data_IF_021591099958
#
_entry.id   IF_021591099958
#
_cell.length_a   1.000
_cell.length_b   1.000
_cell.length_c   1.000
_cell.angle_alpha   90.00
_cell.angle_beta   90.00
_cell.angle_gamma   90.00
#
_symmetry.space_group_name_H-M   'P 1'
#
loop_
_entity.id
_entity.type
_entity.pdbx_description
1 polymer ?
#
# COMPACT_ATOMS: atom_id res chain seq x y z
N UNK A 1 -6.58 31.91 -16.44
CA UNK A 1 -7.04 31.04 -17.25
C UNK A 1 -8.46 30.68 -17.13
N UNK A 2 -9.03 30.41 -18.76
CA UNK A 2 -10.33 30.07 -18.79
C UNK A 2 -10.81 29.21 -17.55
N UNK A 3 -12.06 29.31 -16.98
CA UNK A 3 -13.00 27.77 -16.48
C UNK A 3 -13.46 26.95 -17.06
N UNK A 4 -12.87 26.81 -18.18
CA UNK A 4 -13.72 25.80 -19.21
C UNK A 4 -12.97 24.43 -18.35
N UNK A 5 -13.31 23.09 -18.31
CA UNK A 5 -13.24 21.91 -18.60
C UNK A 5 -12.84 21.72 -20.00
N UNK A 6 -11.31 21.32 -19.84
CA UNK A 6 -10.44 20.71 -21.27
C UNK A 6 -11.28 19.52 -21.60
N UNK A 7 -11.45 18.99 -22.87
CA UNK A 7 -12.38 17.78 -23.38
C UNK A 7 -11.97 16.43 -22.78
N UNK A 8 -12.69 15.92 -21.97
CA UNK A 8 -12.31 14.74 -21.34
C UNK A 8 -12.68 13.67 -21.86
N UNK A 9 -12.86 13.60 -23.30
CA UNK A 9 -12.68 12.25 -24.12
C UNK A 9 -11.35 11.57 -24.12
N UNK A 10 -10.34 11.78 -24.23
CA UNK A 10 -8.95 11.38 -25.10
C UNK A 10 -8.27 10.59 -23.69
N UNK A 11 -8.47 10.52 -22.71
CA UNK A 11 -8.08 10.28 -21.30
C UNK A 11 -8.94 9.24 -20.76
N UNK A 12 -8.17 7.84 -20.86
CA UNK A 12 -9.09 6.64 -20.14
C UNK A 12 -8.51 6.50 -19.03
N UNK A 13 -9.20 7.04 -17.94
CA UNK A 13 -8.85 6.86 -16.39
C UNK A 13 -8.81 5.83 -15.95
N UNK A 14 -7.91 5.22 -14.88
CA UNK A 14 -7.83 3.95 -14.27
C UNK A 14 -9.04 3.87 -13.32
N UNK A 15 -9.27 2.52 -13.20
CA UNK A 15 -10.57 1.79 -12.09
C UNK A 15 -11.02 2.68 -11.71
N UNK A 16 -12.06 3.62 -12.64
CA UNK A 16 -12.88 4.47 -13.11
C UNK A 16 -13.94 4.25 -14.00
N UNK A 17 -15.40 4.29 -13.41
CA UNK A 17 -16.34 4.24 -14.91
C UNK A 17 -16.47 5.61 -15.77
N UNK A 18 -15.67 5.79 -16.28
CA UNK A 18 -15.68 6.75 -17.53
C UNK A 18 -16.82 6.79 -18.45
N UNK A 19 -17.27 6.46 -18.49
CA UNK A 19 -19.06 7.01 -19.11
C UNK A 19 -19.55 7.83 -17.59
N UNK A 20 -19.74 7.64 -16.53
CA UNK A 20 -20.16 8.36 -15.78
C UNK A 20 -19.69 9.42 -14.74
N UNK A 21 -18.13 9.38 -15.06
CA UNK A 21 -16.96 10.45 -14.50
C UNK A 21 -17.20 11.21 -15.80
N UNK A 22 -17.23 11.38 -16.84
CA UNK A 22 -17.27 12.30 -18.07
C UNK A 22 -18.47 13.03 -18.15
N UNK A 23 -19.26 12.14 -17.56
CA UNK A 23 -20.88 13.46 -17.33
C UNK A 23 -20.77 13.94 -16.32
N UNK A 24 -19.81 13.36 -15.31
CA UNK A 24 -20.14 13.94 -13.68
C UNK A 24 -19.08 14.18 -13.44
N UNK A 25 -17.97 15.10 -13.82
CA UNK A 25 -16.52 15.52 -13.26
C UNK A 25 -16.16 15.64 -11.96
N UNK A 26 -15.47 15.19 -11.12
CA UNK A 26 -14.79 15.77 -10.24
C UNK A 26 -13.39 15.73 -10.33
N UNK A 27 -13.14 17.48 -10.56
CA UNK A 27 -11.63 17.72 -11.21
C UNK A 27 -11.33 18.37 -9.93
N UNK A 28 -10.10 18.26 -9.75
CA UNK A 28 -9.16 18.93 -8.57
C UNK A 28 -8.56 19.76 -9.78
N UNK A 29 -8.07 21.23 -9.49
CA UNK A 29 -6.98 22.06 -9.71
C UNK A 29 -5.98 22.95 -9.08
N UNK A 30 -5.64 22.40 -7.83
CA UNK A 30 -5.08 23.04 -6.62
C UNK A 30 -5.10 22.12 -5.46
N UNK A 31 -3.44 21.57 -4.64
CA UNK A 31 -4.02 21.53 -3.31
C UNK A 31 -2.72 22.20 -2.35
N UNK A 32 -3.28 22.02 -1.21
CA UNK A 32 -2.22 22.51 -0.23
C UNK A 32 -2.65 21.79 1.25
N UNK A 33 -1.64 21.15 1.74
CA UNK A 33 -2.07 20.39 3.04
C UNK A 33 -2.94 19.80 3.06
N UNK A 34 -4.32 19.45 3.81
CA UNK A 34 -4.94 18.52 3.77
C UNK A 34 -6.31 18.85 2.87
N UNK A 35 -6.06 19.93 2.10
CA UNK A 35 -7.23 20.32 0.93
C UNK A 35 -7.29 19.89 -0.53
N UNK A 36 -8.14 20.03 -0.94
CA UNK A 36 -8.37 19.95 -2.56
C UNK A 36 -8.66 21.24 -2.93
N UNK A 37 -8.29 22.04 -3.86
CA UNK A 37 -9.75 22.54 -5.02
C UNK A 37 -10.01 22.58 -5.97
N UNK A 38 -11.49 21.99 -5.71
CA UNK A 38 -11.99 21.35 -7.22
C UNK A 38 -12.19 22.82 -8.53
N UNK A 39 -12.58 22.23 -9.64
CA UNK A 39 -12.68 23.43 -10.41
C UNK A 39 -13.26 24.39 -10.38
N UNK A 40 -14.75 23.82 -9.87
CA UNK A 40 -15.59 25.26 -9.23
C UNK A 40 -15.94 25.69 -8.27
N UNK A 41 -14.13 25.43 -8.08
CA UNK A 41 -13.59 27.07 -6.35
C UNK A 41 -14.31 25.98 -5.24
N UNK A 42 -15.00 24.81 -5.42
CA UNK A 42 -15.08 23.99 -3.48
C UNK A 42 -13.74 23.84 -2.90
N UNK A 43 -13.84 23.91 -1.63
CA UNK A 43 -12.55 22.94 -0.68
C UNK A 43 -13.25 21.66 -0.79
N UNK A 44 -12.00 20.67 -0.82
CA UNK A 44 -12.49 19.34 -0.19
C UNK A 44 -11.15 19.01 0.36
N UNK A 45 -11.52 18.11 1.80
CA UNK A 45 -10.93 17.69 2.99
C UNK A 45 -10.44 16.52 2.29
N UNK A 46 -8.87 16.24 2.39
CA UNK A 46 -8.64 14.87 2.06
C UNK A 46 -8.92 13.65 3.19
N UNK A 47 -9.86 13.19 3.31
CA UNK A 47 -9.44 11.98 4.60
C UNK A 47 -8.75 10.75 3.91
N UNK A 48 -8.19 10.44 2.88
CA UNK A 48 -7.83 9.26 2.78
C UNK A 48 -6.21 9.06 2.32
N UNK A 49 -5.36 10.31 2.34
CA UNK A 49 -4.46 10.77 1.91
C UNK A 49 -3.64 10.60 0.41
N UNK A 50 -4.87 10.73 -0.51
CA UNK A 50 -4.73 10.81 -2.04
C UNK A 50 -5.33 9.66 -2.36
N UNK A 51 -4.26 8.67 -2.27
CA UNK A 51 -4.71 7.25 -2.51
C UNK A 51 -3.65 6.40 -1.46
N UNK A 52 -3.83 6.34 -0.28
CA UNK A 52 -2.77 6.28 0.85
C UNK A 52 -1.33 6.34 0.75
N UNK A 53 -1.11 7.83 0.22
CA UNK A 53 0.08 8.09 -0.06
C UNK A 53 0.27 9.94 0.05
N UNK A 54 -0.02 10.68 0.43
CA UNK A 54 0.09 11.70 0.74
C UNK A 54 0.47 12.07 2.24
N UNK A 55 1.00 11.19 3.02
CA UNK A 55 1.23 11.44 4.42
C UNK A 55 1.87 12.64 5.19
N UNK A 56 2.55 13.58 4.12
CA UNK A 56 2.48 15.16 4.51
C UNK A 56 1.79 15.95 3.99
N UNK A 57 0.69 15.48 3.73
CA UNK A 57 -0.51 16.32 2.86
C UNK A 57 0.28 16.28 1.39
N UNK A 58 -0.28 17.75 1.16
CA UNK A 58 -0.43 18.09 -0.86
C UNK A 58 0.58 19.45 -0.64
N UNK A 59 1.45 19.14 -1.38
CA UNK A 59 2.50 20.36 -1.92
C UNK A 59 3.39 21.14 -0.79
N UNK A 60 4.04 19.94 -0.23
CA UNK A 60 4.61 20.33 0.71
C UNK A 60 5.83 20.96 0.69
N UNK A 61 5.92 22.02 1.13
CA UNK A 61 6.94 23.94 0.24
C UNK A 61 8.16 22.85 0.57
N UNK A 62 9.16 22.06 1.13
CA UNK A 62 10.24 21.81 1.75
C UNK A 62 10.71 20.27 0.74
N UNK A 63 9.65 19.73 0.14
CA UNK A 63 9.49 18.59 -0.64
C UNK A 63 9.38 19.18 -1.67
N UNK A 64 8.79 19.92 -2.36
CA UNK A 64 8.51 21.24 -3.53
C UNK A 64 9.51 21.23 -4.15
N UNK A 65 10.12 22.16 -3.36
CA UNK A 65 11.67 23.00 -3.37
C UNK A 65 12.81 22.14 -3.63
N UNK A 66 13.04 20.89 -3.15
CA UNK A 66 13.78 19.42 -3.35
C UNK A 66 13.74 19.46 -5.13
N UNK A 67 12.42 19.09 -4.79
CA UNK A 67 12.08 18.91 -6.78
C UNK A 67 12.60 19.65 -7.20
N UNK A 68 12.38 20.85 -7.03
CA UNK A 68 12.32 21.96 -8.29
C UNK A 68 14.05 21.72 -8.33
N UNK A 69 15.02 22.18 -6.94
CA UNK A 69 16.35 22.39 -6.81
C UNK A 69 17.25 20.99 -7.67
N UNK A 70 16.37 19.43 -7.59
CA UNK A 70 17.14 18.78 -8.11
C UNK A 70 16.84 18.15 -10.03
N UNK A 71 15.40 19.56 -9.87
CA UNK A 71 15.06 19.27 -11.84
C UNK A 71 16.34 20.45 -12.46
N UNK A 72 16.50 21.43 -11.74
CA UNK A 72 17.41 22.42 -12.36
C UNK A 72 19.11 21.78 -12.17
N UNK A 73 19.42 20.64 -11.12
CA UNK A 73 20.64 19.83 -11.21
C UNK A 73 21.60 18.73 -11.98
N UNK A 74 20.33 18.04 -11.76
CA UNK A 74 20.26 16.61 -12.24
C UNK A 74 18.80 16.00 -12.70
N UNK A 75 18.19 16.33 -13.79
CA UNK A 75 16.55 15.94 -14.07
C UNK A 75 16.78 14.67 -14.30
N UNK A 76 17.98 13.99 -15.18
CA UNK A 76 17.49 12.57 -15.28
C UNK A 76 18.92 11.85 -15.34
N UNK A 77 19.43 10.54 -14.52
CA UNK A 77 20.84 9.59 -15.00
C UNK A 77 20.18 8.43 -14.80
N UNK A 78 20.35 7.31 -16.24
CA UNK A 78 20.53 6.33 -15.94
C UNK A 78 20.98 5.49 -14.77
N UNK A 79 20.44 4.52 -14.13
CA UNK A 79 20.97 3.42 -13.19
C UNK A 79 21.81 2.34 -13.84
N UNK A 80 21.57 2.23 -15.69
CA UNK A 80 22.22 1.10 -15.65
C UNK A 80 23.93 1.63 -15.91
N UNK A 81 24.63 0.97 -14.77
CA UNK A 81 25.92 1.11 -14.93
C UNK A 81 26.43 2.64 -15.03
N UNK A 82 25.59 2.97 -14.23
CA UNK A 82 25.76 4.36 -14.05
C UNK A 82 25.26 4.99 -12.84
N UNK A 83 25.22 6.38 -12.18
CA UNK A 83 24.67 6.37 -11.09
C UNK A 83 24.76 8.07 -10.17
N UNK A 84 24.16 8.18 -9.61
CA UNK A 84 24.32 10.14 -8.98
C UNK A 84 23.73 9.74 -7.62
N UNK A 85 24.89 10.47 -6.27
CA UNK A 85 24.67 10.65 -5.07
C UNK A 85 23.24 9.84 -4.05
N UNK A 86 22.68 11.04 -5.05
CA UNK A 86 21.46 11.05 -4.14
C UNK A 86 20.24 9.78 -4.00
N UNK A 87 20.52 8.94 -5.16
CA UNK A 87 20.07 7.67 -4.72
C UNK A 87 20.72 6.56 -3.73
N UNK A 88 21.96 6.96 -3.57
CA UNK A 88 22.49 6.23 -2.85
C UNK A 88 22.79 6.62 -1.59
N UNK A 89 22.48 7.86 -1.27
CA UNK A 89 21.62 9.01 0.25
C UNK A 89 20.59 8.11 0.20
N UNK A 90 19.25 8.42 -0.24
CA UNK A 90 18.31 7.19 0.09
C UNK A 90 18.13 6.13 -0.12
N UNK A 91 18.83 4.83 -0.67
CA UNK A 91 18.68 3.83 -0.30
C UNK A 91 19.51 3.50 1.12
N UNK A 92 20.71 4.34 1.54
CA UNK A 92 21.11 4.18 3.04
C UNK A 92 20.23 4.92 3.94
N UNK A 93 19.37 6.17 4.47
CA UNK A 93 18.31 6.22 4.42
C UNK A 93 17.09 5.55 4.61
N UNK A 94 16.59 4.54 3.64
CA UNK A 94 15.60 3.68 3.66
C UNK A 94 16.43 2.09 4.55
N UNK A 95 17.63 1.83 4.23
CA UNK A 95 18.29 0.66 5.23
C UNK A 95 17.93 1.23 6.46
N UNK A 96 18.01 2.96 7.29
CA UNK A 96 18.37 2.74 8.66
C UNK A 96 16.95 2.92 9.12
N UNK A 97 16.20 2.74 8.12
CA UNK A 97 14.71 2.98 8.41
C UNK A 97 14.18 1.32 9.05
N UNK A 98 14.29 0.76 7.99
CA UNK A 98 14.15 -0.39 7.90
C UNK A 98 14.24 -1.95 9.12
N UNK A 99 13.41 -2.82 9.08
CA UNK A 99 14.27 -3.67 10.08
C UNK A 99 15.65 -4.04 9.68
N UNK A 100 16.19 -4.26 11.17
CA UNK A 100 18.21 -4.25 10.62
C UNK A 100 18.63 -5.31 9.83
N UNK A 101 17.94 -6.54 9.72
CA UNK A 101 18.00 -7.21 8.26
C UNK A 101 18.02 -7.00 7.04
N UNK A 102 16.78 -5.94 6.73
CA UNK A 102 16.70 -5.60 5.58
C UNK A 102 18.14 -4.17 4.94
N UNK A 103 18.66 -4.96 4.47
CA UNK A 103 20.04 -4.02 4.00
C UNK A 103 20.13 -3.90 2.55
N UNK A 104 19.57 -4.02 2.06
CA UNK A 104 20.10 -3.45 0.62
C UNK A 104 18.80 -2.91 -0.12
N UNK A 105 18.68 -2.16 -0.67
CA UNK A 105 17.12 -1.55 -1.52
C UNK A 105 17.67 -1.45 -3.24
N UNK A 106 16.60 -1.93 -3.64
CA UNK A 106 16.27 -1.98 -5.46
C UNK A 106 14.94 -0.53 -6.13
N UNK A 107 15.30 0.10 -6.38
CA UNK A 107 14.31 0.94 -6.81
C UNK A 107 13.62 0.46 -7.89
N UNK A 108 12.21 0.84 -8.15
CA UNK A 108 11.04 1.00 -9.01
C UNK A 108 10.21 1.88 -9.22
N UNK A 109 9.20 2.43 -9.95
CA UNK A 109 8.43 3.57 -10.13
C UNK A 109 7.29 3.12 -9.67
N UNK A 110 6.53 2.51 -9.04
CA UNK A 110 5.55 1.98 -8.57
C UNK A 110 5.48 0.50 -7.55
N UNK A 111 4.58 0.76 -6.59
CA UNK A 111 4.44 -0.37 -5.57
C UNK A 111 3.54 -1.69 -6.89
N UNK A 112 3.40 -1.78 -7.78
CA UNK A 112 2.68 -2.71 -8.68
C UNK A 112 4.73 -3.16 -9.20
N UNK A 113 5.34 -2.37 -9.75
CA UNK A 113 6.75 -3.02 -10.42
C UNK A 113 7.67 -3.79 -8.47
N UNK A 114 7.20 -3.12 -7.96
CA UNK A 114 8.56 -3.14 -6.69
C UNK A 114 7.73 -5.03 -6.07
N UNK A 115 6.32 -4.58 -6.81
CA UNK A 115 5.92 -6.21 -5.80
C UNK A 115 6.46 -7.08 -7.24
N UNK A 116 6.52 -6.94 -8.60
CA UNK A 116 7.18 -7.79 -9.71
C UNK A 116 8.54 -8.31 -9.97
N UNK A 117 9.27 -7.38 -9.02
CA UNK A 117 10.58 -7.28 -8.86
C UNK A 117 11.13 -8.29 -8.01
N UNK A 118 10.29 -8.13 -6.83
CA UNK A 118 10.67 -8.75 -5.11
C UNK A 118 10.11 -10.26 -5.86
N UNK A 119 9.00 -10.80 -6.71
CA UNK A 119 8.91 -12.32 -6.94
C UNK A 119 9.73 -12.14 -7.54
N UNK A 120 10.54 -11.87 -8.50
CA UNK A 120 11.73 -12.18 -9.49
C UNK A 120 12.92 -12.57 -8.70
N UNK A 121 12.79 -11.43 -7.89
CA UNK A 121 14.19 -11.62 -6.68
C UNK A 121 13.95 -13.03 -5.82
N UNK A 122 12.87 -12.80 -5.62
CA UNK A 122 12.86 -14.33 -4.88
C UNK A 122 13.16 -16.10 -5.50
N UNK A 123 12.36 -15.46 -6.94
CA UNK A 123 12.89 -16.72 -7.96
C UNK A 123 14.60 -16.71 -8.34
N UNK A 124 14.85 -15.60 -8.52
CA UNK A 124 16.08 -15.69 -9.36
C UNK A 124 17.33 -15.91 -7.92
N UNK A 125 16.89 -15.58 -6.62
CA UNK A 125 17.85 -15.90 -5.40
C UNK A 125 17.93 -17.68 -5.38
N UNK A 126 16.65 -18.47 -5.48
CA UNK A 126 16.63 -20.12 -4.89
C UNK A 126 17.22 -20.24 -6.56
N UNK A 127 17.02 -19.75 -7.75
CA UNK A 127 17.55 -20.07 -8.53
C UNK A 127 19.49 -20.12 -8.44
N UNK A 128 20.12 -18.86 -8.00
CA UNK A 128 21.37 -18.69 -7.48
C UNK A 128 21.75 -19.87 -6.55
N UNK A 129 21.08 -20.04 -5.85
CA UNK A 129 21.47 -20.83 -5.14
C UNK A 129 21.48 -22.51 -5.05
N UNK A 130 21.27 -22.72 -6.56
CA UNK A 130 21.07 -23.90 -6.90
C UNK A 130 19.89 -25.10 -6.64
N UNK A 131 19.10 -23.89 -6.35
CA UNK A 131 17.16 -24.26 -5.62
C UNK A 131 16.36 -23.97 -6.82
N UNK A 132 16.40 -24.29 -8.19
CA UNK A 132 15.89 -23.65 -9.54
C UNK A 132 14.31 -24.20 -9.70
N UNK A 133 14.25 -25.36 -8.94
CA UNK A 133 12.60 -25.80 -8.80
C UNK A 133 12.07 -25.20 -7.94
N UNK A 134 12.44 -23.75 -6.72
CA UNK A 134 11.64 -23.50 -5.85
C UNK A 134 10.83 -22.08 -7.28
N UNK A 135 9.53 -22.52 -7.36
CA UNK A 135 9.29 -21.75 -8.31
C UNK A 135 7.46 -21.42 -8.43
N UNK A 136 6.87 -22.40 -7.00
CA UNK A 136 5.35 -22.07 -6.77
C UNK A 136 6.04 -19.99 -5.58
N UNK A 137 4.63 -19.76 -5.94
CA UNK A 137 4.88 -18.27 -5.10
C UNK A 137 2.82 -18.65 -4.64
N UNK A 138 3.35 -18.32 -3.31
CA UNK A 138 1.68 -18.62 -2.58
C UNK A 138 1.50 -17.14 -2.09
N UNK A 139 0.49 -16.52 -2.38
CA UNK A 139 -0.61 -14.95 -2.31
C UNK A 139 -1.67 -15.64 -1.18
N UNK A 140 -2.62 -14.40 -0.84
CA UNK A 140 -3.68 -14.35 -0.33
C UNK A 140 -5.08 -13.92 -0.82
N UNK A 141 -5.97 -14.40 -0.94
CA UNK A 141 -7.23 -14.42 -0.54
C UNK A 141 -7.63 -12.72 -0.57
N UNK A 142 -8.10 -11.89 -0.86
CA UNK A 142 -8.10 -10.44 -1.45
C UNK A 142 -7.24 -9.64 -1.07
N UNK A 143 -5.99 -10.30 -1.26
CA UNK A 143 -4.69 -9.74 -0.85
C UNK A 143 -4.50 -8.61 -2.43
N UNK A 144 -3.96 -7.03 -2.02
CA UNK A 144 -3.83 -6.84 -3.48
C UNK A 144 -2.14 -6.48 -3.77
N UNK A 145 -1.58 -6.62 -5.00
CA UNK A 145 -0.19 -6.34 -5.01
C UNK A 145 -0.11 -5.74 -6.14
N UNK A 146 -0.61 -4.74 -6.74
CA UNK A 146 -0.50 -4.06 -7.92
C UNK A 146 -1.33 -4.25 -8.95
N UNK A 147 -1.17 -4.15 -10.19
CA UNK A 147 -1.45 -4.31 -11.65
C UNK A 147 -0.51 -5.09 -12.38
N UNK A 148 0.66 -5.28 -12.50
CA UNK A 148 1.72 -6.47 -13.14
C UNK A 148 1.43 -7.73 -12.55
N UNK A 149 1.43 -8.48 -14.22
CA UNK A 149 0.91 -9.90 -14.01
C UNK A 149 1.33 -11.12 -12.84
N UNK A 150 3.03 -10.21 -11.96
CA UNK A 150 2.99 -11.48 -11.24
C UNK A 150 1.98 -10.59 -9.92
N UNK A 151 1.62 -9.11 -9.48
CA UNK A 151 1.37 -9.00 -8.68
C UNK A 151 -0.73 -9.37 -8.42
N UNK A 152 -1.04 -9.61 -9.38
CA UNK A 152 -2.19 -9.85 -9.89
C UNK A 152 -2.64 -11.39 -10.11
N UNK A 153 -1.20 -12.09 -9.87
CA UNK A 153 -1.28 -13.42 -10.11
C UNK A 153 -1.31 -13.95 -8.50
N UNK A 154 -0.38 -13.35 -7.76
CA UNK A 154 -0.30 -13.32 -6.34
C UNK A 154 -1.16 -12.79 -5.82
N UNK A 155 -2.50 -11.84 -6.07
CA UNK A 155 -3.26 -11.07 -5.68
C UNK A 155 -4.37 -11.92 -5.63
N UNK A 156 -5.69 -11.70 -4.59
CA UNK A 156 -6.66 -12.51 -4.28
C UNK A 156 -7.97 -11.54 -4.13
N UNK A 157 -7.69 -10.87 -5.26
CA UNK A 157 -8.90 -9.54 -5.75
C UNK A 157 -9.66 -10.39 -6.66
N UNK A 158 -10.91 -11.13 -7.29
CA UNK A 158 -11.14 -11.32 -8.53
C UNK A 158 -11.65 -10.16 -9.32
N UNK A 159 -11.86 -8.85 -8.80
CA UNK A 159 -12.32 -7.70 -10.30
C UNK A 159 -11.44 -7.44 -10.83
N UNK A 160 -9.94 -7.70 -10.30
CA UNK A 160 -8.62 -7.49 -10.99
C UNK A 160 -7.82 -8.44 -11.56
N UNK A 161 -8.41 -9.61 -11.73
CA UNK A 161 -8.07 -11.01 -12.24
C UNK A 161 -9.13 -11.48 -13.49
N UNK A 162 -10.26 -10.75 -13.28
CA UNK A 162 -11.22 -11.40 -14.15
C UNK A 162 -11.12 -11.44 -15.27
N UNK A 163 -10.79 -10.49 -16.11
CA UNK A 163 -10.94 -10.05 -16.97
C UNK A 163 -9.31 -10.39 -18.54
N UNK A 164 -8.29 -10.22 -17.49
CA UNK A 164 -7.02 -10.83 -17.96
C UNK A 164 -6.81 -12.89 -17.60
N UNK A 165 -7.37 -13.39 -18.14
CA UNK A 165 -7.42 -14.65 -17.88
C UNK A 165 -6.26 -15.85 -17.38
N UNK A 166 -5.25 -15.26 -17.99
CA UNK A 166 -4.15 -15.88 -18.09
C UNK A 166 -3.27 -15.21 -16.29
N UNK A 167 -2.94 -16.14 -15.82
CA UNK A 167 -2.46 -16.03 -14.69
C UNK A 167 -0.70 -16.56 -14.38
N UNK A 168 0.01 -16.44 -13.73
CA UNK A 168 1.32 -16.84 -13.66
C UNK A 168 1.09 -18.71 -12.99
N UNK A 169 1.24 -19.50 -13.95
CA UNK A 169 1.36 -20.88 -13.48
C UNK A 169 1.84 -21.11 -11.99
N UNK A 170 1.40 -21.96 -11.54
CA UNK A 170 2.15 -22.30 -9.68
C UNK A 170 2.29 -21.55 -8.96
N UNK A 171 0.82 -20.69 -8.48
CA UNK A 171 0.48 -19.72 -7.73
C UNK A 171 -0.81 -20.29 -6.93
N UNK A 172 -0.24 -20.12 -5.68
CA UNK A 172 -1.47 -20.92 -4.51
C UNK A 172 -2.54 -19.77 -3.84
N UNK A 173 -2.97 -19.76 -3.06
CA UNK A 173 -3.91 -18.54 -2.49
C UNK A 173 -3.96 -19.30 -0.87
N UNK A 174 -3.91 -18.18 -0.03
CA UNK A 174 -3.97 -18.89 1.34
C UNK A 174 -5.19 -17.65 1.22
N UNK A 175 -6.26 -18.75 2.51
CA UNK A 175 -7.70 -18.34 2.94
C UNK A 175 -7.70 -16.49 3.97
N UNK A 176 -8.18 -15.50 3.29
CA UNK A 176 -8.31 -14.52 3.95
C UNK A 176 -8.86 -14.70 5.40
N UNK A 177 -8.14 -13.41 6.00
CA UNK A 177 -8.76 -13.47 7.38
C UNK A 177 -10.00 -12.51 8.06
N UNK A 178 -10.17 -11.92 7.38
CA UNK A 178 -11.41 -11.43 7.62
C UNK A 178 -13.03 -12.66 7.50
N UNK A 179 -13.39 -12.30 8.47
CA UNK A 179 -14.55 -13.32 9.35
C UNK A 179 -15.41 -12.17 10.26
N UNK A 180 -16.59 -12.13 9.51
CA UNK A 180 -17.99 -11.43 10.68
C UNK A 180 -17.99 -12.22 11.69
N UNK A 181 -18.36 -13.22 11.61
CA UNK A 181 -18.58 -14.47 12.61
C UNK A 181 -18.11 -13.98 14.05
N UNK A 182 -17.08 -14.43 13.92
CA UNK A 182 -15.85 -14.01 14.95
C UNK A 182 -15.11 -12.57 15.26
N UNK A 183 -15.09 -11.86 13.85
CA UNK A 183 -14.07 -10.95 14.07
C UNK A 183 -14.76 -9.34 14.33
N UNK A 184 -16.23 -9.31 14.11
CA UNK A 184 -17.10 -7.91 13.47
C UNK A 184 -16.79 -7.14 14.97
N UNK A 185 -16.40 -6.10 14.49
CA UNK A 185 -16.12 -5.10 15.37
C UNK A 185 -15.04 -4.94 16.56
N UNK A 186 -14.07 -5.93 15.81
CA UNK A 186 -12.55 -6.01 16.54
C UNK A 186 -11.92 -4.85 16.77
N UNK A 187 -11.74 -4.00 17.61
CA UNK A 187 -11.00 -2.94 18.28
C UNK A 187 -9.05 -3.50 17.87
N UNK A 188 -8.47 -3.05 17.26
CA UNK A 188 -6.72 -2.94 16.92
C UNK A 188 -7.49 -4.88 16.11
N UNK A 189 -6.33 -5.73 16.69
CA UNK A 189 -5.95 -7.30 16.37
C UNK A 189 -7.32 -8.03 16.61
N UNK A 190 -8.17 -8.54 15.91
CA UNK A 190 -8.82 -9.97 16.20
C UNK A 190 -8.25 -10.86 17.08
N UNK A 191 -8.79 -11.51 18.52
CA UNK A 191 -8.09 -12.67 18.41
C UNK A 191 -8.31 -14.29 17.92
N UNK A 192 -9.26 -14.07 17.57
CA UNK A 192 -9.66 -15.28 16.75
C UNK A 192 -9.02 -15.16 15.02
N UNK A 193 -8.57 -16.33 14.42
CA UNK A 193 -7.89 -16.58 12.94
C UNK A 193 -6.51 -16.64 12.96
N UNK A 194 -5.93 -17.15 14.28
CA UNK A 194 -4.32 -17.47 14.54
C UNK A 194 -3.92 -18.45 12.95
N UNK A 195 -4.89 -19.59 13.49
CA UNK A 195 -5.28 -20.87 13.13
C UNK A 195 -4.90 -20.74 11.76
N UNK A 196 -5.49 -19.96 11.39
CA UNK A 196 -5.57 -19.88 9.50
C UNK A 196 -4.67 -19.94 8.62
N UNK A 197 -3.64 -19.58 9.53
CA UNK A 197 -2.14 -19.54 9.00
C UNK A 197 -1.73 -21.44 9.04
N UNK A 198 -2.55 -21.91 9.22
CA UNK A 198 -2.17 -23.74 9.48
C UNK A 198 -2.37 -23.96 8.20
N UNK A 199 -2.96 -23.60 7.48
CA UNK A 199 -3.22 -23.62 5.97
C UNK A 199 -2.14 -23.37 5.00
N UNK A 200 -1.04 -22.96 5.47
CA UNK A 200 -0.03 -22.28 4.59
C UNK A 200 0.68 -24.27 4.93
N UNK A 201 0.40 -24.84 5.69
CA UNK A 201 1.53 -26.14 5.94
C UNK A 201 0.54 -26.75 5.20
N UNK A 202 -0.76 -27.13 4.93
CA UNK A 202 -1.45 -28.05 3.99
C UNK A 202 -1.39 -27.49 2.70
N UNK A 203 -0.93 -26.31 1.81
CA UNK A 203 -0.70 -26.70 0.75
C UNK A 203 0.63 -26.74 0.60
N UNK A 204 1.65 -26.73 1.49
CA UNK A 204 3.04 -27.00 1.37
C UNK A 204 3.26 -28.53 1.57
N UNK A 205 2.33 -29.37 2.36
CA UNK A 205 2.36 -30.34 2.15
C UNK A 205 1.48 -31.34 0.72
N UNK A 206 1.18 -30.22 -0.08
CA UNK A 206 0.23 -30.67 -0.68
C UNK A 206 1.22 -30.49 -2.46
N UNK A 207 2.27 -29.88 -2.25
CA UNK A 207 2.96 -29.47 -3.28
C UNK A 207 4.56 -29.80 -3.18
N UNK A 208 4.88 -30.41 -2.31
CA UNK A 208 6.46 -30.59 -1.38
C UNK A 208 7.13 -28.94 -1.07
N UNK A 209 7.04 -28.60 0.05
CA UNK A 209 7.89 -27.36 0.88
C UNK A 209 8.64 -27.18 -0.27
N UNK A 210 9.88 -27.90 -0.63
CA UNK A 210 11.22 -27.85 -1.54
C UNK A 210 10.81 -26.99 -2.91
N UNK A 211 9.29 -26.69 -3.48
CA UNK A 211 9.17 -26.19 -4.74
C UNK A 211 8.58 -25.40 -4.71
N UNK A 212 8.36 -24.55 -3.31
CA UNK A 212 8.16 -23.23 -3.18
C UNK A 212 8.88 -21.71 -2.93
N UNK A 213 8.89 -21.04 -3.63
CA UNK A 213 9.66 -20.06 -3.18
C UNK A 213 9.56 -19.06 -2.59
N UNK A 214 8.12 -18.73 -2.31
CA UNK A 214 7.99 -17.76 -1.41
C UNK A 214 6.31 -17.32 -1.19
N UNK A 215 5.96 -17.06 -0.04
CA UNK A 215 4.74 -16.49 0.38
C UNK A 215 4.96 -14.81 -0.05
N UNK A 216 4.04 -14.52 -0.57
CA UNK A 216 3.93 -12.67 -0.32
C UNK A 216 2.27 -12.26 0.35
N UNK A 217 2.21 -11.56 1.56
CA UNK A 217 1.14 -10.93 1.96
C UNK A 217 1.31 -9.06 2.27
N UNK A 218 -0.10 -8.77 2.54
CA UNK A 218 0.54 -7.59 3.25
C UNK A 218 0.01 -7.54 4.78
N UNK A 219 0.81 -6.55 5.62
CA UNK A 219 0.22 -6.46 7.09
C UNK A 219 -0.55 -6.62 7.45
N UNK A 220 -1.29 -5.81 6.88
CA UNK A 220 -2.46 -5.06 6.52
C UNK A 220 -3.18 -5.26 5.14
N UNK A 221 -4.42 -5.98 5.08
CA UNK A 221 -4.97 -5.96 3.72
C UNK A 221 -5.92 -4.53 3.24
N UNK A 222 -5.04 -3.62 2.87
CA UNK A 222 -5.78 -2.31 2.67
C UNK A 222 -6.46 -2.50 2.09
N UNK A 223 -6.29 -2.63 0.53
CA UNK A 223 -7.32 -2.17 -0.22
C UNK A 223 -8.49 -3.12 -0.54
N UNK A 224 -8.52 -4.64 0.27
CA UNK A 224 -9.21 -5.02 0.32
C UNK A 224 -10.84 -4.40 1.32
N UNK A 225 -10.20 -3.86 2.15
CA UNK A 225 -11.18 -3.22 3.36
C UNK A 225 -10.69 -3.30 4.61
N UNK A 226 -9.12 -2.72 4.40
CA UNK A 226 -8.75 -2.41 6.15
C UNK A 226 -8.54 -3.70 7.03
N UNK A 227 -8.51 -4.86 6.10
CA UNK A 227 -8.34 -6.11 7.18
C UNK A 227 -7.24 -6.41 7.85
N UNK A 228 -7.30 -6.53 9.51
CA UNK A 228 -6.06 -6.46 10.03
C UNK A 228 -6.34 -8.01 10.85
N UNK A 229 -4.44 -8.16 10.48
CA UNK A 229 -4.37 -9.67 10.89
C UNK A 229 -4.89 -9.77 12.18
N UNK A 230 -4.75 -11.40 12.54
CA UNK A 230 -5.70 -11.73 13.78
C UNK A 230 -4.04 -12.19 14.95
N UNK A 231 -4.22 -11.88 15.74
CA UNK A 231 -2.86 -11.85 16.67
C UNK A 231 -2.23 -12.87 16.56
N UNK A 232 -0.74 -13.32 16.19
CA UNK A 232 0.28 -13.95 15.80
C UNK A 232 -0.09 -14.60 15.01
N UNK A 233 -1.26 -14.36 13.83
CA UNK A 233 -0.96 -14.95 12.22
C UNK A 233 -0.23 -14.88 11.88
N UNK A 234 0.56 -13.79 11.86
CA UNK A 234 1.67 -12.97 11.03
C UNK A 234 2.83 -14.05 11.24
N UNK A 235 3.25 -13.90 12.67
CA UNK A 235 4.07 -14.68 13.52
C UNK A 235 4.50 -16.15 12.79
N UNK A 236 2.96 -16.88 13.22
CA UNK A 236 2.86 -18.56 12.32
C UNK A 236 3.49 -18.55 10.70
N UNK A 237 3.05 -17.50 9.97
CA UNK A 237 3.36 -17.59 8.62
C UNK A 237 4.68 -17.60 8.71
N UNK A 238 5.68 -16.88 9.39
CA UNK A 238 6.89 -16.69 9.27
C UNK A 238 7.81 -17.91 9.76
N UNK A 239 7.27 -18.17 10.69
CA UNK A 239 7.55 -19.36 11.64
C UNK A 239 7.70 -20.42 10.49
N UNK A 240 6.48 -20.98 10.08
CA UNK A 240 6.83 -22.04 8.79
C UNK A 240 7.26 -21.67 7.48
N UNK A 241 7.71 -20.44 7.29
CA UNK A 241 8.33 -20.11 6.24
C UNK A 241 9.72 -20.51 6.28
N UNK A 242 9.61 -19.85 7.72
CA UNK A 242 11.93 -20.66 8.13
C UNK A 242 11.71 -21.93 8.34
N UNK A 243 10.84 -22.63 8.93
CA UNK A 243 11.07 -24.22 8.86
C UNK A 243 11.50 -24.36 7.70
N UNK A 244 10.58 -24.32 6.30
CA UNK A 244 10.80 -24.58 5.15
C UNK A 244 11.38 -23.66 4.01
N UNK A 245 12.26 -23.15 4.40
CA UNK A 245 13.16 -21.95 3.92
C UNK A 245 12.72 -21.65 2.83
N UNK A 246 11.34 -21.10 3.08
CA UNK A 246 10.59 -20.38 1.67
C UNK A 246 10.39 -18.80 2.35
N UNK A 247 10.91 -17.82 1.37
CA UNK A 247 11.10 -16.29 1.55
C UNK A 247 9.80 -15.86 2.01
N UNK A 248 9.48 -15.12 3.22
CA UNK A 248 8.70 -14.14 3.39
C UNK A 248 8.63 -12.67 2.36
N UNK A 249 7.87 -12.26 2.02
CA UNK A 249 7.47 -10.97 1.14
C UNK A 249 6.62 -9.83 2.02
N UNK A 250 6.68 -8.93 2.96
CA UNK A 250 5.89 -8.14 2.90
C UNK A 250 5.72 -7.10 2.53
N UNK A 251 4.45 -7.22 1.72
CA UNK A 251 4.05 -5.79 1.12
C UNK A 251 3.60 -4.74 1.63
N UNK A 252 4.54 -3.68 2.25
CA UNK A 252 4.70 -2.24 2.90
C UNK A 252 4.10 -1.43 2.36
N UNK A 253 3.65 -1.42 0.86
CA UNK A 253 3.31 -0.56 0.05
C UNK A 253 1.76 0.42 0.71
N UNK A 254 1.34 -0.01 1.56
CA UNK A 254 0.06 0.85 2.40
C UNK A 254 0.65 1.44 3.88
N UNK A 255 1.29 -0.12 4.47
CA UNK A 255 1.46 -0.18 5.74
C UNK A 255 2.27 0.79 6.81
N UNK A 256 3.74 0.99 5.08
CA UNK A 256 4.86 1.56 5.64
C UNK A 256 4.84 2.63 5.69
N UNK A 257 5.98 3.19 6.15
CA UNK A 257 6.13 4.94 6.82
C UNK A 257 5.38 5.82 7.25
N UNK A 258 4.98 5.06 8.37
CA UNK A 258 4.42 5.59 9.53
C UNK A 258 2.87 5.14 9.92
N UNK A 259 2.31 5.21 8.73
CA UNK A 259 1.04 4.42 8.79
C UNK A 259 0.23 3.89 10.08
N UNK A 260 1.11 2.75 10.01
CA UNK A 260 0.66 1.89 11.69
C UNK A 260 1.09 2.29 13.00
N UNK A 261 1.65 3.98 13.00
CA UNK A 261 2.19 4.27 13.81
C UNK A 261 3.93 3.59 14.42
N UNK A 262 4.16 2.70 13.95
CA UNK A 262 5.54 2.49 13.49
C UNK A 262 6.26 2.61 12.05
N UNK A 263 7.74 2.28 11.43
CA UNK A 263 8.03 2.73 10.67
C UNK A 263 7.59 2.19 9.57
N UNK A 264 7.29 0.61 9.87
CA UNK A 264 6.46 -0.70 9.15
C UNK A 264 5.41 -0.86 10.05
N UNK A 265 4.99 -1.68 9.01
CA UNK A 265 3.48 -2.62 9.46
C UNK A 265 4.24 -4.03 10.22
N UNK A 266 5.83 -4.49 9.81
CA UNK A 266 6.22 -5.18 10.03
C UNK A 266 6.51 -5.15 11.98
N UNK A 267 7.42 -4.00 11.74
CA UNK A 267 7.57 -3.54 13.01
C UNK A 267 6.26 -3.47 14.17
N UNK A 268 5.53 -3.20 13.53
CA UNK A 268 4.30 -3.00 14.49
C UNK A 268 3.53 -4.23 15.02
N UNK A 269 3.73 -5.42 13.68
CA UNK A 269 3.55 -6.89 14.10
C UNK A 269 4.25 -7.51 14.67
N UNK A 270 5.73 -7.16 15.04
CA UNK A 270 6.73 -7.84 15.47
C UNK A 270 6.94 -9.15 14.38
N UNK A 271 7.42 -8.76 13.18
CA UNK A 271 7.69 -9.94 12.09
C UNK A 271 8.48 -9.36 11.03
N UNK A 272 9.51 -9.75 11.08
CA UNK A 272 11.32 -9.51 10.37
C UNK A 272 10.74 -10.15 8.58
N UNK A 273 10.07 -9.41 7.35
CA UNK A 273 10.07 -10.17 6.19
C UNK A 273 11.95 -10.61 5.46
N UNK A 274 12.13 -11.14 4.97
CA UNK A 274 12.78 -11.46 3.68
C UNK A 274 12.95 -10.06 2.49
N UNK A 275 11.90 -10.21 2.18
CA UNK A 275 11.65 -9.09 1.28
C UNK A 275 10.50 -8.51 2.17
N UNK A 276 11.04 -6.91 1.49
CA UNK A 276 9.69 -5.71 1.56
C UNK A 276 9.89 -5.09 0.41
N UNK A 277 8.29 -4.95 -0.22
CA UNK A 277 7.98 -4.14 -1.23
C UNK A 277 7.56 -2.76 -0.24
N UNK A 278 8.26 -1.62 -1.03
CA UNK A 278 7.61 0.08 -0.80
C UNK A 278 7.35 0.40 -1.79
N UNK A 279 6.82 1.74 -1.33
CA UNK A 279 5.89 2.83 -1.83
C UNK A 279 5.10 3.95 -1.51
N UNK A 280 4.83 4.95 -2.19
CA UNK A 280 3.24 5.93 -1.67
C UNK A 280 3.97 6.45 -0.46
N UNK A 281 4.10 6.16 0.32
CA UNK A 281 4.57 7.07 1.34
C UNK A 281 6.12 7.63 1.31
N UNK A 282 6.79 6.92 0.91
CA UNK A 282 8.45 6.80 0.42
C UNK A 282 8.48 8.40 -0.30
N UNK A 283 7.31 8.61 -0.72
CA UNK A 283 7.38 10.14 -1.49
C UNK A 283 6.35 11.49 -1.32
N UNK A 284 5.49 10.55 0.09
CA UNK A 284 4.53 11.13 -0.27
C UNK A 284 3.43 11.89 -1.07
N UNK A 285 3.14 10.53 -2.37
CA UNK A 285 2.56 10.57 -3.52
C UNK A 285 3.44 11.85 -4.31
N UNK A 286 4.13 12.67 -3.91
CA UNK A 286 4.63 13.51 -5.38
C UNK A 286 5.42 13.32 -6.42
N UNK A 287 6.16 12.41 -6.12
CA UNK A 287 6.55 11.82 -7.21
C UNK A 287 6.80 10.03 -7.39
N UNK A 288 6.16 9.76 -8.65
CA UNK A 288 6.01 7.85 -8.32
C UNK A 288 7.34 7.44 -8.15
N UNK A 289 7.56 6.31 -7.34
CA UNK A 289 8.45 6.03 -6.48
C UNK A 289 8.27 4.29 -5.84
N UNK A 290 8.57 3.55 -6.00
CA UNK A 290 9.02 2.17 -5.25
C UNK A 290 10.01 1.74 -4.91
N UNK A 291 10.49 0.47 -4.41
CA UNK A 291 11.63 -0.08 -4.06
C UNK A 291 11.12 -1.33 -3.72
N UNK A 292 12.71 -2.17 -3.46
CA UNK A 292 12.20 -3.58 -2.37
C UNK A 292 13.58 -3.56 -1.64
N UNK A 293 13.09 -3.93 -0.62
CA UNK A 293 14.38 -3.98 0.35
C UNK A 293 14.34 -5.36 0.77
N UNK A 294 15.88 -5.81 0.94
CA UNK A 294 16.08 -7.12 0.93
C UNK A 294 17.05 -7.22 2.61
N UNK A 295 17.22 -8.82 2.56
CA UNK A 295 18.08 -9.24 3.44
C UNK A 295 19.47 -9.28 2.77
N UNK A 296 20.58 -9.30 3.67
CA UNK A 296 21.99 -9.24 2.90
C UNK A 296 22.09 -10.73 2.12
N UNK A 297 21.71 -11.47 2.89
CA UNK A 297 21.58 -12.91 2.29
C UNK A 297 21.38 -13.09 1.00
N UNK A 298 20.41 -12.43 0.78
CA UNK A 298 19.60 -12.32 -0.73
C UNK A 298 20.28 -11.73 -1.82
N UNK A 299 20.90 -10.46 -1.14
CA UNK A 299 21.81 -9.79 -2.33
C UNK A 299 23.02 -10.43 -2.18
N UNK A 300 23.88 -11.12 -1.78
CA UNK A 300 24.84 -11.64 -1.25
C UNK A 300 24.73 -12.77 -2.54
N UNK A 301 23.68 -13.69 -2.82
CA UNK A 301 23.27 -14.63 -3.47
C UNK A 301 23.52 -14.34 -4.93
N UNK A 302 23.61 -13.19 -5.42
CA UNK A 302 24.27 -12.76 -6.64
C UNK A 302 25.22 -12.11 -6.85
N UNK A 303 26.02 -12.20 -5.67
CA UNK A 303 27.16 -11.12 -5.98
C UNK A 303 28.33 -12.22 -6.43
N UNK A 304 28.58 -13.08 -7.61
CA UNK A 304 28.79 -14.34 -7.80
C UNK A 304 29.27 -13.89 -9.29
N UNK A 305 30.35 -14.87 -9.92
CA UNK A 305 30.74 -14.71 -11.25
C UNK A 305 31.77 -13.83 -11.25
N UNK A 306 32.23 -13.23 -12.64
CA UNK A 306 33.13 -12.05 -12.78
C UNK A 306 32.73 -10.79 -12.31
N UNK A 307 33.41 -10.16 -11.96
CA UNK A 307 33.00 -8.59 -10.76
C UNK A 307 32.62 -7.41 -12.05
N UNK A 308 33.02 -7.99 -13.16
CA UNK A 308 32.36 -7.01 -14.08
C UNK A 308 30.91 -7.66 -15.19
N UNK A 309 30.61 -8.67 -14.48
CA UNK A 309 29.31 -9.15 -15.19
C UNK A 309 27.74 -8.59 -14.41
N UNK A 310 26.98 -8.99 -15.05
CA UNK A 310 25.78 -7.96 -14.32
C UNK A 310 25.39 -9.15 -14.08
N UNK A 311 25.11 -9.23 -12.36
CA UNK A 311 24.34 -10.07 -11.97
C UNK A 311 22.90 -10.50 -11.97
N UNK A 312 22.08 -9.47 -11.48
CA UNK A 312 20.94 -9.38 -11.98
C UNK A 312 20.21 -9.40 -13.14
N UNK A 313 19.80 -9.18 -14.18
CA UNK A 313 19.25 -8.73 -15.39
C UNK A 313 17.68 -8.55 -15.18
N UNK A 314 17.67 -7.51 -14.54
CA UNK A 314 16.54 -6.98 -14.27
C UNK A 314 16.79 -4.92 -13.99
N UNK A 315 15.58 -4.62 -14.06
CA UNK A 315 15.59 -2.78 -14.42
C UNK A 315 14.81 -2.23 -15.02
N UNK A 316 14.68 -1.02 -14.65
CA UNK A 316 13.56 -0.17 -15.33
C UNK A 316 14.45 1.29 -15.58
N UNK A 317 13.64 1.44 -16.63
CA UNK A 317 14.32 3.20 -17.27
C UNK A 317 14.40 4.02 -16.05
N UNK A 318 13.16 3.72 -15.22
CA UNK A 318 13.22 5.46 -14.49
C UNK A 318 13.61 4.88 -13.07
N UNK A 319 14.27 3.72 -12.68
CA UNK A 319 15.18 2.97 -11.30
C UNK A 319 15.89 4.09 -11.04
N UNK A 320 15.52 4.63 -9.34
CA UNK A 320 16.50 5.10 -8.90
C UNK A 320 16.06 6.99 -10.00
N UNK A 321 15.29 7.41 -10.27
CA UNK A 321 14.90 8.58 -10.85
C UNK A 321 15.79 10.00 -10.09
N UNK A 322 16.36 10.51 -9.93
CA UNK A 322 17.07 11.57 -9.26
C UNK A 322 15.69 12.67 -8.80
N UNK A 323 14.79 12.86 -9.33
CA UNK A 323 13.96 13.77 -8.72
C UNK A 323 12.83 13.11 -7.80
N UNK A 324 12.72 11.58 -7.91
CA UNK A 324 12.23 10.81 -7.33
C UNK A 324 12.88 10.60 -5.86
N UNK A 325 14.32 10.54 -6.09
CA UNK A 325 15.29 10.43 -4.68
C UNK A 325 14.88 11.58 -4.18
N UNK A 326 14.91 13.04 -4.67
CA UNK A 326 15.20 14.21 -3.91
C UNK A 326 13.76 14.21 -3.07
N UNK A 327 12.93 14.07 -3.77
CA UNK A 327 11.52 14.10 -3.21
C UNK A 327 11.25 12.98 -1.90
N UNK A 328 12.02 11.55 -2.18
CA UNK A 328 12.13 10.79 -1.30
C UNK A 328 12.83 11.27 -0.08
N UNK A 329 13.84 11.93 0.05
CA UNK A 329 14.77 12.17 1.17
C UNK A 329 14.09 13.43 1.41
N UNK A 330 13.63 14.25 0.78
CA UNK A 330 12.86 15.41 1.60
C UNK A 330 11.71 15.46 2.62
N UNK A 331 10.68 14.28 1.70
CA UNK A 331 9.65 13.83 2.66
C UNK A 331 9.98 12.80 3.30
N UNK A 332 11.09 12.35 3.64
CA UNK A 332 11.70 11.33 5.26
C UNK A 332 12.60 12.45 6.16
N UNK A 333 12.93 13.39 5.67
CA UNK A 333 13.33 14.44 7.00
C UNK A 333 12.30 14.94 7.27
N UNK A 334 11.28 15.46 6.41
CA UNK A 334 9.86 15.77 6.72
C UNK A 334 9.73 15.13 7.44
N UNK A 335 8.97 14.12 7.17
CA UNK A 335 8.64 13.03 8.79
C UNK A 335 9.38 13.17 9.77
N UNK A 336 10.34 13.43 9.95
CA UNK A 336 11.29 13.46 10.91
C UNK A 336 11.53 15.25 11.52
N UNK A 337 11.30 15.97 11.00
CA UNK A 337 11.80 17.11 11.48
C UNK A 337 10.67 17.42 11.99
N UNK A 338 9.39 17.16 11.45
CA UNK A 338 7.89 17.66 11.85
C UNK A 338 7.08 16.40 12.43
N UNK A 339 7.86 15.55 13.25
CA UNK A 339 7.53 14.56 14.22
C UNK A 339 6.59 14.22 13.68
N UNK A 340 5.72 13.63 12.20
CA UNK A 340 4.81 13.50 11.56
C UNK A 340 4.54 11.83 11.56
N UNK A 341 5.41 10.56 12.17
CA UNK A 341 5.02 9.38 12.84
C UNK A 341 4.23 9.86 14.29
N UNK A 342 4.93 10.97 15.25
CA UNK A 342 4.82 11.03 16.42
C UNK A 342 2.73 11.39 16.36
N UNK A 343 2.76 12.45 15.57
CA UNK A 343 1.46 12.65 15.46
C UNK A 343 0.56 11.82 14.70
N UNK A 344 1.16 10.65 14.05
CA UNK A 344 -0.01 9.78 13.53
C UNK A 344 0.03 8.75 14.79
N UNK A 345 0.60 8.31 15.84
CA UNK A 345 0.45 8.13 16.49
C UNK A 345 -0.45 8.75 17.97
N UNK A 346 -0.86 9.56 17.80
CA UNK A 346 -1.51 10.16 18.54
C UNK A 346 -2.90 10.55 18.25
N UNK A 347 -2.86 10.52 16.86
CA UNK A 347 -3.92 10.46 16.35
C UNK A 347 -4.52 9.02 16.15
N UNK A 348 -4.01 8.40 15.97
CA UNK A 348 -4.44 6.58 16.28
C UNK A 348 -5.70 6.17 17.46
N UNK A 349 -5.45 6.70 18.19
CA UNK A 349 -6.58 6.76 19.48
C UNK A 349 -7.92 7.48 18.92
N UNK A 350 -7.75 8.32 18.25
CA UNK A 350 -8.91 9.54 18.25
C UNK A 350 -9.14 8.72 16.61
N UNK A 351 -8.64 8.77 16.15
CA UNK A 351 -9.36 7.81 15.01
C UNK A 351 -10.03 6.32 15.40
N UNK A 352 -9.78 5.81 15.97
CA UNK A 352 -10.18 4.59 17.08
C UNK A 352 -10.93 4.77 17.92
N UNK A 353 -11.39 5.51 18.32
CA UNK A 353 -12.79 6.03 19.43
C UNK A 353 -13.81 6.82 18.43
N UNK A 354 -13.73 7.64 17.38
CA UNK A 354 -14.43 8.32 16.71
C UNK A 354 -15.04 7.02 15.66
N UNK A 355 -14.08 6.16 15.17
CA UNK A 355 -14.76 5.61 13.93
C UNK A 355 -15.29 4.72 14.76
N UNK A 356 -15.19 4.16 16.03
CA UNK A 356 -16.22 3.35 16.38
C UNK A 356 -17.56 3.70 17.23
N UNK A 357 -17.50 4.57 17.29
CA UNK A 357 -19.22 5.63 17.61
C UNK A 357 -19.66 5.44 16.04
N UNK A 358 -19.62 4.97 15.03
CA UNK A 358 -20.42 4.19 13.80
C UNK A 358 -21.29 3.09 13.92
N UNK A 359 -20.55 2.44 15.18
CA UNK A 359 -21.26 0.97 15.50
C UNK A 359 -22.58 1.32 15.60
N UNK A 360 -23.61 0.44 14.85
CA UNK A 360 -24.90 0.42 14.74
C UNK A 360 -25.50 1.70 13.83
N UNK A 361 -25.01 2.42 13.65
CA UNK A 361 -25.81 3.14 12.17
C UNK A 361 -25.91 2.37 11.30
N UNK A 362 -27.00 2.52 10.28
CA UNK A 362 -27.85 1.90 9.24
C UNK A 362 -26.74 1.56 8.06
N UNK A 363 -27.22 -0.14 7.99
CA UNK A 363 -26.44 -0.67 6.99
C UNK A 363 -24.85 -0.89 7.59
N UNK A 364 -23.91 -0.73 8.61
CA UNK A 364 -22.91 -1.35 8.88
C UNK A 364 -23.06 -2.43 9.91
N UNK A 365 -21.88 -3.28 8.82
CA UNK A 365 -21.93 -4.59 9.44
C UNK A 365 -20.52 -5.17 10.32
N UNK A 366 -19.52 -3.97 9.77
CA UNK A 366 -17.99 -3.69 10.88
C UNK A 366 -17.47 -2.75 10.87
N UNK A 367 -16.42 -2.55 11.61
CA UNK A 367 -15.79 -1.36 12.06
C UNK A 367 -14.21 -2.09 11.86
N UNK A 368 -13.50 -1.34 11.40
CA UNK A 368 -11.66 -1.83 11.37
C UNK A 368 -11.09 -1.17 11.59
N UNK A 369 -9.89 -0.77 12.20
CA UNK A 369 -8.75 0.45 12.72
C UNK A 369 -7.57 -0.47 13.59
N UNK A 370 -6.19 0.29 12.53
CA UNK A 370 -5.70 0.28 13.15
C UNK A 370 -4.01 1.27 12.81
N UNK A 371 -3.51 1.72 13.73
CA UNK A 371 -2.97 3.16 13.33
C UNK A 371 -3.85 3.98 12.43
N UNK A 372 -3.61 5.08 11.83
CA UNK A 372 -4.23 6.16 11.27
C UNK A 372 -4.75 5.46 9.79
N UNK A 373 -5.49 3.91 9.84
CA UNK A 373 -6.34 3.38 8.94
C UNK A 373 -7.31 2.97 9.46
N UNK A 374 -8.49 3.20 8.95
CA UNK A 374 -10.13 2.84 9.49
C UNK A 374 -10.71 2.95 8.13
N UNK A 375 -11.40 1.43 8.58
CA UNK A 375 -12.90 1.10 7.63
C UNK A 375 -14.21 0.74 8.39
N UNK A 376 -15.12 1.43 7.10
CA UNK A 376 -16.47 1.08 7.69
C UNK A 376 -17.59 -0.13 6.77
N UNK A 377 -17.10 -1.09 6.74
CA UNK A 377 -17.84 -2.32 6.28
C UNK A 377 -19.56 -2.18 6.27
N UNK A 378 -19.82 -1.99 4.54
CA UNK A 378 -21.34 -1.80 4.38
C UNK A 378 -22.60 -3.06 3.91
N UNK A 379 -23.45 -3.34 4.83
CA UNK A 379 -24.37 -4.37 4.36
C UNK A 379 -24.44 -4.19 2.82
N UNK A 380 -24.03 -4.72 1.92
CA UNK A 380 -23.89 -4.50 -0.03
C UNK A 380 -25.62 -4.79 -0.03
N UNK A 381 -26.22 -3.99 -0.96
CA UNK A 381 -27.72 -3.43 -2.15
C UNK A 381 -27.53 -5.01 -2.55
N UNK A 382 -28.65 -6.05 -2.84
CA UNK A 382 -28.99 -7.01 -3.32
C UNK A 382 -28.74 -7.08 -4.73
N UNK A 383 -27.94 -7.83 -5.74
CA UNK A 383 -27.90 -7.72 -7.43
C UNK A 383 -26.99 -6.47 -7.55
N UNK A 384 -26.91 -5.12 -6.49
CA UNK A 384 -26.02 -4.58 -6.79
C UNK A 384 -24.43 -3.89 -6.04
N UNK A 385 -23.96 -4.73 -5.94
CA UNK A 385 -22.62 -4.84 -4.96
C UNK A 385 -21.79 -3.47 -5.48
N UNK A 386 -21.01 -2.60 -4.78
CA UNK A 386 -20.31 -1.28 -4.14
C UNK A 386 -21.21 -0.59 -4.15
N UNK A 387 -22.72 -0.75 -4.71
CA UNK A 387 -23.81 0.89 -4.92
C UNK A 387 -23.37 1.75 -3.48
N UNK A 388 -23.84 0.95 -2.65
CA UNK A 388 -24.26 1.63 -1.45
C UNK A 388 -23.00 2.65 -1.11
N UNK A 389 -21.85 1.97 -0.66
CA UNK A 389 -20.00 2.14 -0.39
C UNK A 389 -20.01 3.60 -1.71
N UNK A 390 -20.73 3.56 -2.64
CA UNK A 390 -20.09 4.73 -4.05
C UNK A 390 -21.62 5.38 -3.60
N UNK A 391 -22.49 5.43 -2.98
CA UNK A 391 -23.61 6.42 -2.54
C UNK A 391 -22.80 7.91 -1.37
N UNK A 392 -22.36 6.82 -0.67
CA UNK A 392 -21.92 7.50 1.13
C UNK A 392 -20.36 7.91 0.29
N UNK A 393 -20.07 7.32 -0.50
CA UNK A 393 -18.70 8.25 -1.25
C UNK A 393 -18.96 9.52 -1.92
N UNK A 394 -20.50 9.71 -2.75
CA UNK A 394 -20.73 10.74 -3.24
C UNK A 394 -21.35 12.04 -2.14
N UNK A 395 -21.97 11.26 -1.57
CA UNK A 395 -22.33 12.01 -0.15
C UNK A 395 -21.50 13.44 0.66
N UNK A 396 -20.55 12.09 1.02
CA UNK A 396 -18.81 12.33 1.77
C UNK A 396 -18.22 13.56 0.81
N UNK A 397 -18.15 13.29 -0.53
CA UNK A 397 -17.40 14.56 -1.24
C UNK A 397 -18.32 15.67 -1.67
N UNK A 398 -19.67 15.60 -1.57
CA UNK A 398 -20.90 16.59 -1.96
C UNK A 398 -20.56 17.34 -0.63
N UNK A 399 -20.43 16.95 0.45
CA UNK A 399 -19.89 17.53 2.14
C UNK A 399 -18.76 18.05 2.33
N UNK A 400 -17.44 18.13 0.89
CA UNK A 400 -16.49 18.83 1.07
C UNK A 400 -15.33 17.67 1.73
N UNK A 401 -15.59 16.43 1.79
CA UNK A 401 -14.74 15.02 2.34
C UNK A 401 -14.53 13.97 1.48
N UNK A 402 -13.08 14.01 1.17
CA UNK A 402 -12.80 12.94 0.41
C UNK A 402 -12.38 11.71 1.54
N UNK A 403 -12.77 11.05 0.79
CA UNK A 403 -12.78 9.00 1.66
C UNK A 403 -12.54 8.16 0.02
N UNK A 404 -12.40 6.90 0.59
CA UNK A 404 -12.04 6.42 -0.88
C UNK A 404 -13.10 4.72 -0.03
N UNK A 405 -13.65 3.70 -1.47
CA UNK A 405 -14.35 2.67 -1.33
C UNK A 405 -13.81 1.76 -2.33
N UNK A 406 -13.56 0.55 -1.61
CA UNK A 406 -13.37 -0.27 -2.27
C UNK A 406 -14.55 -1.91 -1.99
N UNK A 407 -14.80 -2.46 -2.66
CA UNK A 407 -16.49 -2.90 -2.99
C UNK A 407 -17.34 -1.74 -2.15
N UNK A 408 -18.28 -2.45 -0.99
CA UNK A 408 -19.06 -1.88 -0.10
C UNK A 408 -18.35 -1.58 1.18
N UNK A 409 -17.39 -1.31 1.47
CA UNK A 409 -16.28 -1.11 2.38
C UNK A 409 -15.88 0.79 2.32
N UNK A 410 -16.17 1.34 3.03
CA UNK A 410 -15.73 2.93 3.41
C UNK A 410 -14.12 3.26 4.04
N UNK A 411 -13.13 3.14 3.47
CA UNK A 411 -11.62 3.69 3.64
C UNK A 411 -11.04 5.09 4.07
N UNK A 412 -10.86 5.12 5.48
CA UNK A 412 -10.75 6.34 5.69
C UNK A 412 -8.92 6.50 6.44
N UNK A 413 -7.91 7.48 5.77
CA UNK A 413 -6.25 7.49 6.44
C UNK A 413 -6.29 8.79 5.99
N UNK A 414 -6.35 10.09 6.83
CA UNK A 414 -5.72 11.02 7.20
C UNK A 414 -4.42 10.78 6.87
N UNK A 415 -4.01 12.23 5.96
CA UNK A 415 -2.25 12.83 6.67
C UNK A 415 -2.28 12.83 7.66
N UNK A 416 -0.72 12.66 7.93
CA UNK A 416 -0.48 12.47 9.57
C UNK A 416 -0.26 14.40 10.12
N UNK A 417 -0.70 15.01 9.21
CA UNK A 417 -0.53 16.26 9.97
C UNK A 417 -2.03 16.80 9.96
N UNK A 418 -2.77 16.00 9.74
CA UNK A 418 -4.04 16.04 10.34
C UNK A 418 -4.31 16.81 11.89
N UNK A 419 -5.03 17.76 12.01
CA UNK A 419 -5.21 17.18 14.02
C UNK A 419 -6.50 16.31 13.97
N UNK A 420 -6.95 16.33 15.28
CA UNK A 420 -7.84 15.56 15.93
C UNK A 420 -8.93 16.08 15.39
N UNK A 421 -9.22 17.41 15.33
CA UNK A 421 -10.83 18.12 15.06
C UNK A 421 -10.95 17.57 12.94
N UNK A 422 -9.99 17.43 12.56
CA UNK A 422 -10.10 17.20 11.10
C UNK A 422 -10.44 15.53 11.31
N UNK A 423 -9.28 15.00 11.76
CA UNK A 423 -10.45 13.20 12.31
C UNK A 423 -11.63 12.98 12.27
N UNK A 424 -12.05 13.43 14.00
CA UNK A 424 -13.59 13.89 13.80
C UNK A 424 -14.50 14.72 12.55
N UNK A 425 -14.24 15.05 12.08
CA UNK A 425 -14.65 15.90 10.52
C UNK A 425 -14.77 14.81 10.02
N UNK A 426 -14.03 14.27 9.41
CA UNK A 426 -14.02 13.04 8.46
C UNK A 426 -14.72 11.60 8.84
N UNK A 427 -14.99 11.45 10.14
CA UNK A 427 -15.51 10.40 10.49
C UNK A 427 -17.03 10.95 10.74
N UNK A 428 -17.19 12.27 11.44
CA UNK A 428 -18.39 12.69 11.51
C UNK A 428 -19.42 13.02 9.81
N UNK A 429 -18.40 13.29 9.19
CA UNK A 429 -18.92 13.38 7.70
C UNK A 429 -19.22 11.68 6.77
N UNK A 430 -18.63 10.97 7.43
CA UNK A 430 -18.97 9.57 6.97
C UNK A 430 -20.25 9.14 7.71
N UNK A 431 -20.34 9.40 8.78
CA UNK A 431 -21.73 9.21 9.59
C UNK A 431 -22.61 9.55 9.38
N UNK A 432 -22.74 11.27 9.11
CA UNK A 432 -23.93 12.28 8.33
C UNK A 432 -24.43 11.32 6.82
N UNK A 433 -23.58 10.86 6.44
CA UNK A 433 -23.34 10.32 5.06
C UNK A 433 -24.10 8.99 4.85
N UNK A 434 -23.98 7.99 5.70
CA UNK A 434 -24.57 6.69 6.36
C UNK A 434 -25.90 6.83 6.40
N UNK A 435 -26.02 8.36 7.30
CA UNK A 435 -27.92 8.77 7.53
C UNK A 435 -28.59 9.81 6.63
N UNK A 436 -27.77 9.90 5.40
CA UNK A 436 -28.27 10.38 4.04
C UNK A 436 -28.59 9.38 3.44
N UNK A 437 -28.53 7.90 3.02
CA UNK A 437 -28.57 7.25 2.26
C UNK A 437 -29.75 6.21 2.78
N UNK A 438 -30.32 5.83 1.94
CA UNK A 438 -31.05 4.73 1.86
C UNK A 438 -30.77 2.69 2.05
#
# INVERSE_FOLDING_TARGET
>A
MSNALPNLEHYWMPFTGNRYFKKNPRMFKEASGMHYTTYDDKTVMDGVSGLWCCNAGHCHPKIVEAIQKQAETLDYATAFQLGHPTIFAMAEKLVDMAPNELTHAFFTNSGSEAVDTALKIALAYHRARGEGHRTRLIGREKGYHGVGFGGISVGGMSPNRKMFGAMLPGVDHLKHTHNLEHNAYSVGQPKWGDHLADQLTEILMLHDPSTVAAVIMEPIAGSAGVYIPPVGYLNKIREICDEHGILLILDEVITGFGRTGSNFGSDAFGVTPDIMTIAKGMTSGTVPMGGVLVKEEIYDAFMTGPEDAIEFFHGYTYSGHPLAAAAGLATLKVYEDEGLFENARKLAPVLEEEIQQIKGANHVIHISNFGLLGAVELNPIEGKPTARALSVFRECYDRGVLIRTTGDTIAMCPPFIATADDVRKVVNTVKESLEAID
#
